data_IF_146990083186
#
_entry.id   IF_146990083186
#
_cell.length_a   1.000
_cell.length_b   1.000
_cell.length_c   1.000
_cell.angle_alpha   90.00
_cell.angle_beta   90.00
_cell.angle_gamma   90.00
#
_symmetry.space_group_name_H-M   'P 1'
#
loop_
_entity.id
_entity.type
_entity.pdbx_description
1 polymer ?
#
# COMPACT_ATOMS: atom_id res chain seq x y z
N UNK A 1 -11.44 22.03 1.99
CA UNK A 1 -10.91 20.64 1.90
C UNK A 1 -9.82 20.25 0.70
N UNK A 2 -8.89 20.08 1.24
CA UNK A 2 -7.61 19.91 0.09
C UNK A 2 -7.56 18.23 -0.73
N UNK A 3 -7.74 18.40 -1.51
CA UNK A 3 -7.88 16.65 -1.69
C UNK A 3 -7.03 16.11 -2.53
N UNK A 4 -5.81 17.18 -2.99
CA UNK A 4 -4.39 16.57 -3.39
C UNK A 4 -3.65 15.89 -2.60
N UNK A 5 -2.73 14.75 -2.48
CA UNK A 5 -1.90 14.26 -1.41
C UNK A 5 -0.54 13.99 -2.44
N UNK A 6 0.36 14.41 -2.04
CA UNK A 6 1.91 13.83 -2.72
C UNK A 6 2.72 12.25 -1.55
N UNK A 7 2.71 11.67 -2.71
CA UNK A 7 3.54 10.17 -2.09
C UNK A 7 4.93 10.50 -2.59
N UNK A 8 6.11 10.16 -1.74
CA UNK A 8 7.37 10.83 -1.86
C UNK A 8 7.98 9.73 -3.29
N UNK A 9 7.78 8.56 -3.24
CA UNK A 9 8.76 7.62 -4.29
C UNK A 9 7.00 6.55 -4.15
N UNK A 10 7.47 5.43 -5.46
CA UNK A 10 7.13 4.45 -5.81
C UNK A 10 7.79 3.26 -5.53
N UNK A 11 7.98 2.48 -5.10
CA UNK A 11 9.00 1.22 -4.65
C UNK A 11 10.41 1.79 -5.08
N UNK A 12 11.28 0.32 -4.74
CA UNK A 12 12.58 0.54 -4.98
C UNK A 12 13.34 1.83 -4.58
N UNK A 13 12.29 2.25 -3.66
CA UNK A 13 12.80 3.21 -2.30
C UNK A 13 14.29 2.44 -1.53
N UNK A 14 15.50 2.69 -0.94
CA UNK A 14 16.84 1.61 -0.48
C UNK A 14 17.02 0.31 -1.21
N UNK A 15 16.29 0.50 -2.26
CA UNK A 15 17.50 -0.48 -3.67
C UNK A 15 18.44 -0.43 -3.90
N UNK A 16 19.24 -0.66 -4.72
CA UNK A 16 20.39 -1.11 -5.83
C UNK A 16 20.54 0.36 -6.07
N UNK A 17 22.10 0.68 -6.18
CA UNK A 17 22.14 1.93 -7.13
C UNK A 17 23.45 2.14 -7.81
N UNK A 18 23.68 2.93 -8.73
CA UNK A 18 24.17 2.39 -9.89
C UNK A 18 25.85 3.08 -9.22
N UNK A 19 26.71 1.97 -9.57
CA UNK A 19 27.90 2.41 -9.22
C UNK A 19 28.87 3.52 -10.10
N UNK A 20 30.04 3.28 -9.74
CA UNK A 20 31.07 4.70 -10.97
C UNK A 20 30.83 3.81 -12.32
N UNK A 21 30.77 2.71 -12.40
CA UNK A 21 30.72 2.12 -13.99
C UNK A 21 29.20 2.08 -13.85
N UNK A 22 28.40 2.27 -13.57
CA UNK A 22 26.80 2.28 -14.48
C UNK A 22 26.48 0.89 -14.37
N UNK A 23 26.95 0.07 -13.20
CA UNK A 23 26.53 -0.73 -13.11
C UNK A 23 25.38 -0.83 -12.10
N UNK A 24 24.35 -1.70 -11.88
CA UNK A 24 23.54 -1.49 -10.42
C UNK A 24 24.02 -2.57 -9.40
N UNK A 25 24.42 -1.96 -8.13
CA UNK A 25 24.81 -2.67 -7.14
C UNK A 25 23.68 -2.90 -5.99
N UNK A 26 23.99 -3.96 -5.33
CA UNK A 26 22.72 -4.07 -4.06
C UNK A 26 23.45 -3.28 -2.71
N UNK A 27 22.66 -2.64 -2.01
CA UNK A 27 23.33 -1.92 -0.65
C UNK A 27 22.89 -2.85 0.16
N UNK A 28 24.15 -2.74 0.85
CA UNK A 28 24.07 -2.90 2.52
C UNK A 28 22.82 -2.95 3.31
N UNK A 29 22.48 -3.53 3.92
CA UNK A 29 20.60 -2.92 4.42
C UNK A 29 20.94 -2.15 5.47
N UNK A 30 21.53 -1.81 5.94
CA UNK A 30 21.98 -0.21 6.77
C UNK A 30 22.09 1.06 5.63
N UNK A 31 22.78 0.51 4.91
CA UNK A 31 22.74 1.86 3.95
C UNK A 31 21.31 2.13 3.23
N UNK A 32 20.99 0.73 2.81
CA UNK A 32 19.53 1.21 2.50
C UNK A 32 18.55 2.01 3.19
N UNK A 33 18.59 1.35 4.83
CA UNK A 33 17.43 2.04 5.49
C UNK A 33 18.06 3.28 5.48
N UNK A 34 19.16 4.09 5.86
CA UNK A 34 19.64 5.24 5.74
C UNK A 34 19.38 5.97 4.55
N UNK A 35 19.41 5.26 3.26
CA UNK A 35 18.76 6.17 2.46
C UNK A 35 17.40 6.41 2.16
N UNK A 36 16.73 5.37 2.68
CA UNK A 36 15.30 5.54 2.42
C UNK A 36 14.72 6.47 3.71
N UNK A 37 15.41 6.70 4.88
CA UNK A 37 14.94 7.79 5.86
C UNK A 37 15.21 9.33 5.72
N UNK A 38 16.39 9.02 4.77
CA UNK A 38 16.63 10.34 4.24
C UNK A 38 15.99 11.09 3.21
N UNK A 39 16.09 9.75 2.36
CA UNK A 39 15.19 10.53 1.05
C UNK A 39 13.71 10.78 1.47
N UNK A 40 13.21 10.22 2.14
CA UNK A 40 11.59 10.87 3.14
C UNK A 40 11.95 11.85 3.58
N UNK A 41 13.25 12.12 4.54
CA UNK A 41 12.79 13.35 5.33
C UNK A 41 13.32 14.89 4.06
N UNK A 42 14.14 14.60 2.86
CA UNK A 42 14.36 15.66 1.94
C UNK A 42 12.66 16.01 1.41
N UNK A 43 12.04 14.51 1.27
CA UNK A 43 10.59 14.51 0.30
C UNK A 43 9.90 15.76 1.37
N UNK A 44 9.58 15.50 2.45
CA UNK A 44 8.67 16.42 3.16
C UNK A 44 9.46 17.74 3.71
N UNK A 45 10.59 17.92 4.45
CA UNK A 45 11.13 18.90 4.06
C UNK A 45 11.13 20.12 2.66
N UNK A 46 11.59 19.11 1.55
CA UNK A 46 10.93 19.90 0.12
C UNK A 46 9.91 20.48 0.23
N UNK A 47 8.30 19.48 0.47
CA UNK A 47 7.26 19.94 0.20
C UNK A 47 6.78 21.23 1.15
N UNK A 48 7.57 20.99 2.22
CA UNK A 48 7.20 21.68 3.45
C UNK A 48 7.45 23.34 3.34
N UNK A 49 8.89 23.20 2.79
CA UNK A 49 9.65 24.96 2.20
C UNK A 49 8.83 25.51 1.10
N UNK A 50 8.01 24.95 0.55
CA UNK A 50 7.36 25.56 -0.65
C UNK A 50 5.76 26.25 -0.34
N UNK A 51 6.04 26.24 1.03
CA UNK A 51 4.95 27.15 1.97
C UNK A 51 3.28 26.93 1.47
N UNK A 52 2.14 27.88 1.48
CA UNK A 52 1.09 28.23 0.98
C UNK A 52 -0.36 26.48 1.30
N UNK A 53 -0.30 25.82 -0.07
CA UNK A 53 -1.14 24.93 0.62
C UNK A 53 -0.38 23.76 0.78
N UNK A 54 0.68 24.03 0.86
CA UNK A 54 1.92 23.14 0.45
C UNK A 54 2.29 22.67 2.56
N UNK A 55 2.38 23.79 2.96
CA UNK A 55 2.43 24.19 4.75
C UNK A 55 1.13 22.99 5.20
N UNK A 56 -0.05 22.75 5.03
CA UNK A 56 -0.32 21.81 5.25
C UNK A 56 -1.48 20.40 4.53
N UNK A 57 -0.62 20.39 4.02
CA UNK A 57 -0.77 19.03 2.86
C UNK A 57 -0.64 17.59 3.53
N UNK A 58 -1.23 16.51 3.29
CA UNK A 58 -0.84 15.19 3.36
C UNK A 58 0.28 14.42 2.81
N UNK A 59 1.13 14.24 3.51
CA UNK A 59 1.95 13.86 2.70
C UNK A 59 2.15 12.12 2.84
N UNK A 60 2.58 11.69 2.23
CA UNK A 60 2.46 9.65 2.15
C UNK A 60 4.14 9.72 1.73
N UNK A 61 4.72 9.15 2.87
CA UNK A 61 5.66 8.22 3.35
C UNK A 61 6.01 7.39 2.69
N UNK A 62 6.98 6.94 1.44
CA UNK A 62 7.14 5.65 1.09
C UNK A 62 8.02 4.96 2.30
N UNK A 63 6.99 3.50 2.23
CA UNK A 63 8.12 2.39 2.76
C UNK A 63 9.27 1.99 2.42
N UNK A 64 9.90 1.28 2.91
CA UNK A 64 11.23 0.55 2.32
C UNK A 64 10.27 -0.02 1.32
N UNK A 65 11.02 0.03 -0.06
CA UNK A 65 10.43 -0.72 -0.92
C UNK A 65 8.88 -1.25 -1.16
N UNK A 66 8.63 -0.20 -0.25
CA UNK A 66 6.70 -0.33 0.18
C UNK A 66 6.69 -1.91 0.36
N UNK A 67 7.44 -3.27 1.32
CA UNK A 67 7.62 -4.14 1.62
C UNK A 67 7.10 -4.11 3.08
N UNK A 68 6.36 -4.64 3.41
CA UNK A 68 5.89 -4.54 5.14
C UNK A 68 6.52 -4.75 6.31
N UNK A 69 7.32 -5.65 5.89
CA UNK A 69 8.21 -6.35 6.70
C UNK A 69 9.39 -5.15 7.08
N UNK A 70 10.22 -4.58 5.58
CA UNK A 70 10.96 -3.95 5.52
C UNK A 70 10.72 -2.55 6.74
N UNK A 71 9.82 -2.77 5.89
CA UNK A 71 9.07 -1.29 6.24
C UNK A 71 8.23 -0.77 8.05
N UNK A 72 7.83 -2.24 8.16
CA UNK A 72 7.70 -2.13 9.64
C UNK A 72 9.04 -2.86 10.94
N UNK A 73 10.33 -2.83 10.40
CA UNK A 73 10.98 -2.64 10.98
C UNK A 73 11.69 -1.43 11.81
N UNK A 74 12.18 -1.58 13.35
CA UNK A 74 12.28 -0.67 14.08
C UNK A 74 13.66 0.47 13.24
N UNK A 75 14.30 0.12 11.91
CA UNK A 75 14.97 0.65 11.52
C UNK A 75 14.49 1.86 10.24
N UNK A 76 13.70 1.68 9.72
CA UNK A 76 12.75 2.37 9.41
C UNK A 76 12.20 3.69 10.22
N UNK A 77 12.06 4.84 9.69
CA UNK A 77 11.65 6.09 10.64
C UNK A 77 11.08 7.00 9.99
N UNK A 78 9.64 7.66 10.65
CA UNK A 78 8.77 8.29 9.65
C UNK A 78 9.20 9.22 9.98
N UNK A 79 9.50 10.28 9.02
CA UNK A 79 10.19 12.16 9.15
C UNK A 79 9.69 12.50 10.11
N UNK A 80 10.64 13.54 10.58
CA UNK A 80 9.57 14.62 11.21
C UNK A 80 9.20 15.37 10.32
N UNK A 81 8.07 15.84 11.03
CA UNK A 81 7.09 17.10 10.03
C UNK A 81 6.86 18.39 11.51
N UNK A 82 6.97 19.44 10.47
CA UNK A 82 6.79 20.46 11.70
C UNK A 82 5.29 20.54 11.55
N UNK A 83 4.63 19.69 11.01
CA UNK A 83 2.51 19.81 11.13
C UNK A 83 2.42 18.93 11.51
N UNK A 84 1.86 18.58 12.75
CA UNK A 84 1.06 17.28 13.62
C UNK A 84 0.50 16.49 11.99
N UNK A 85 -0.06 15.73 12.48
CA UNK A 85 -1.47 14.53 11.93
C UNK A 85 -1.52 15.13 9.86
N UNK A 86 0.05 15.23 9.47
CA UNK A 86 -0.27 14.98 8.47
C UNK A 86 0.77 13.74 7.25
N UNK A 87 1.22 13.16 8.36
CA UNK A 87 2.07 12.53 7.47
C UNK A 87 1.05 10.65 7.28
N UNK A 88 1.43 9.74 6.59
CA UNK A 88 0.77 8.65 6.29
C UNK A 88 2.17 7.71 6.06
N UNK A 89 2.33 6.52 5.83
CA UNK A 89 3.32 5.47 5.69
C UNK A 89 2.53 4.85 4.43
N UNK A 90 3.03 4.36 3.21
CA UNK A 90 2.96 3.73 2.48
C UNK A 90 3.48 2.34 2.09
N UNK A 91 3.07 1.40 1.74
CA UNK A 91 2.97 0.18 1.67
C UNK A 91 2.08 -0.58 0.57
N UNK A 92 2.87 -1.62 0.08
CA UNK A 92 2.24 -2.72 -0.62
C UNK A 92 2.08 -3.69 -0.60
N UNK A 93 0.94 -4.74 -1.18
CA UNK A 93 -0.01 -5.60 -0.77
C UNK A 93 0.05 -6.37 -2.18
N UNK A 94 0.57 -6.94 -2.65
CA UNK A 94 1.30 -7.69 -3.85
C UNK A 94 2.37 -8.58 -3.46
N UNK A 95 2.38 -9.52 -2.37
CA UNK A 95 3.20 -10.27 -1.88
C UNK A 95 3.92 -11.25 -2.87
N UNK A 96 4.88 -11.00 -3.59
CA UNK A 96 5.57 -11.77 -4.30
C UNK A 96 5.51 -13.24 -3.21
N UNK A 97 5.53 -13.63 -1.71
CA UNK A 97 5.46 -15.00 -1.33
C UNK A 97 4.42 -15.05 -1.51
N UNK A 98 2.87 -14.75 -2.02
CA UNK A 98 2.29 -15.35 -1.93
C UNK A 98 1.51 -15.15 -3.60
N UNK A 99 1.68 -14.21 -4.08
CA UNK A 99 1.03 -13.76 -5.46
C UNK A 99 1.43 -14.27 -6.66
N UNK A 100 2.99 -14.62 -6.59
CA UNK A 100 3.89 -15.42 -7.63
C UNK A 100 4.03 -17.07 -7.32
N UNK A 101 4.20 -17.15 -5.70
CA UNK A 101 4.69 -18.46 -5.60
C UNK A 101 3.32 -19.36 -5.56
N UNK A 102 1.80 -18.77 -6.31
CA UNK A 102 0.80 -19.61 -6.24
C UNK A 102 0.21 -19.94 -5.32
N UNK A 103 -0.17 -19.20 -4.41
CA UNK A 103 -0.39 -19.33 -2.86
C UNK A 103 -2.20 -19.20 -2.72
N UNK A 104 -2.67 -17.91 -3.68
CA UNK A 104 -3.61 -17.33 -2.90
C UNK A 104 -4.76 -18.10 -3.36
N UNK A 105 -5.80 -17.63 -2.30
CA UNK A 105 -6.93 -18.02 -1.63
C UNK A 105 -6.93 -20.16 -0.91
N UNK A 106 -5.90 -20.04 -0.54
CA UNK A 106 -5.83 -21.05 0.37
C UNK A 106 -5.45 -20.78 2.12
N UNK A 107 -4.88 -21.39 2.57
CA UNK A 107 -4.82 -20.65 4.20
C UNK A 107 -3.42 -20.41 4.81
N UNK A 108 -3.03 -20.81 4.21
CA UNK A 108 -1.61 -19.94 4.39
C UNK A 108 -1.61 -18.33 3.90
N UNK A 109 -2.20 -18.26 2.89
CA UNK A 109 -2.41 -16.44 2.37
C UNK A 109 -3.26 -16.08 3.37
N UNK A 110 -4.77 -16.79 3.71
CA UNK A 110 -5.44 -16.08 4.84
C UNK A 110 -4.43 -15.74 6.21
N UNK A 111 -3.87 -16.38 6.55
CA UNK A 111 -3.16 -16.25 7.87
C UNK A 111 -1.74 -15.70 7.44
N UNK A 112 -1.18 -15.31 6.10
CA UNK A 112 -0.61 -14.21 6.12
C UNK A 112 -0.91 -12.74 5.49
N UNK A 113 -1.21 -12.94 5.20
CA UNK A 113 -2.49 -11.54 5.19
C UNK A 113 -2.66 -11.01 6.59
N UNK A 114 -3.80 -11.52 7.57
CA UNK A 114 -3.27 -11.40 8.96
C UNK A 114 -2.51 -11.38 9.59
N UNK A 115 -1.27 -11.59 9.07
CA UNK A 115 0.06 -11.38 9.81
C UNK A 115 0.68 -10.06 9.46
N UNK A 116 0.75 -10.01 8.22
CA UNK A 116 0.81 -8.64 7.54
C UNK A 116 -0.22 -7.57 8.09
N UNK A 117 -1.29 -7.55 8.18
CA UNK A 117 -2.04 -6.51 9.05
C UNK A 117 -1.89 -6.31 10.58
N UNK A 118 -1.37 -7.31 10.79
CA UNK A 118 -1.24 -6.88 12.72
C UNK A 118 0.60 -6.11 12.76
N UNK A 119 1.62 -6.73 12.15
CA UNK A 119 2.30 -6.31 11.46
C UNK A 119 2.29 -4.40 11.40
N UNK A 120 1.50 -4.28 10.47
CA UNK A 120 1.20 -2.53 10.25
C UNK A 120 0.39 -2.29 11.55
N UNK A 121 -0.30 -2.71 11.93
CA UNK A 121 -1.38 -2.42 13.26
C UNK A 121 -0.52 -1.91 14.49
N UNK A 122 0.46 -2.96 14.84
CA UNK A 122 1.78 -2.67 15.97
C UNK A 122 2.64 -1.30 15.41
N UNK A 123 2.72 -1.71 13.94
CA UNK A 123 3.82 -0.56 13.66
C UNK A 123 3.49 0.82 14.13
N UNK A 124 2.18 1.15 12.91
CA UNK A 124 2.02 2.43 12.50
C UNK A 124 0.61 2.64 13.81
N UNK A 125 -0.55 1.52 13.43
CA UNK A 125 -1.97 2.35 13.67
C UNK A 125 -2.09 2.38 15.30
N UNK A 126 -1.15 2.14 15.98
CA UNK A 126 -1.62 1.75 17.42
C UNK A 126 -0.77 3.03 17.93
N UNK A 127 0.17 3.98 16.97
CA UNK A 127 0.82 4.76 17.34
C UNK A 127 0.18 6.04 16.04
N UNK A 128 -0.96 5.94 16.08
CA UNK A 128 -1.17 6.85 15.36
C UNK A 128 -0.52 7.03 14.36
N UNK A 129 -0.38 6.35 13.39
CA UNK A 129 0.34 6.73 11.96
C UNK A 129 -0.64 5.68 10.89
N UNK A 130 -1.43 6.88 9.91
CA UNK A 130 -1.99 6.07 9.06
C UNK A 130 -1.47 5.23 8.24
N UNK A 131 -2.48 4.13 7.83
CA UNK A 131 -1.23 3.33 6.67
C UNK A 131 -2.27 3.46 5.34
N UNK A 132 -1.09 4.02 3.98
CA UNK A 132 -1.96 3.86 3.03
C UNK A 132 -0.90 2.95 2.34
N UNK A 133 -1.98 1.82 1.88
CA UNK A 133 -1.91 1.02 1.09
C UNK A 133 -1.85 1.10 -0.66
N UNK A 134 -0.91 1.71 -0.56
CA UNK A 134 -0.92 2.36 -2.16
C UNK A 134 -0.77 1.35 -3.30
N UNK A 135 -0.49 0.27 -3.08
CA UNK A 135 -1.28 -0.81 -4.28
C UNK A 135 -1.43 -1.99 -3.46
N UNK A 136 -2.93 -2.89 -3.86
CA UNK A 136 -3.04 -4.18 -3.69
C UNK A 136 -3.84 -4.98 -4.69
N UNK A 137 -3.90 -5.83 -5.36
CA UNK A 137 -4.60 -6.82 -6.88
C UNK A 137 -5.69 -6.59 -6.77
N UNK A 138 -5.76 -6.06 -8.12
CA UNK A 138 -7.07 -5.97 -8.85
C UNK A 138 -7.94 -7.38 -9.09
N UNK A 139 -6.80 -8.45 -9.71
CA UNK A 139 -7.40 -9.15 -10.68
C UNK A 139 -6.59 -10.68 -9.69
N UNK A 140 -6.62 -11.66 -9.37
CA UNK A 140 -6.43 -12.85 -9.24
C UNK A 140 -6.82 -13.89 -10.54
N UNK A 141 -5.55 -14.20 -11.32
CA UNK A 141 -5.58 -15.18 -12.40
C UNK A 141 -5.98 -16.67 -11.78
N UNK A 142 -5.87 -17.47 -12.28
CA UNK A 142 -6.13 -19.21 -12.26
C UNK A 142 -4.51 -19.49 -11.88
N UNK A 143 -3.63 -19.01 -12.26
CA UNK A 143 -2.15 -19.66 -12.33
C UNK A 143 -1.61 -19.31 -10.89
N UNK A 144 -2.22 -18.08 -10.60
CA UNK A 144 -1.62 -17.29 -8.71
C UNK A 144 -2.44 -18.08 -8.09
N UNK A 145 -3.47 -19.27 -8.12
CA UNK A 145 -4.25 -19.71 -6.84
C UNK A 145 -3.62 -21.07 -6.41
N UNK A 146 -3.60 -20.84 -5.15
CA UNK A 146 -3.15 -22.37 -4.51
C UNK A 146 -4.02 -23.71 -4.71
N UNK A 147 -3.23 -24.95 -4.79
CA UNK A 147 -3.59 -26.04 -5.34
C UNK A 147 -4.87 -26.41 -4.40
N UNK A 148 -4.76 -26.32 -3.30
CA UNK A 148 -5.74 -26.67 -2.49
C UNK A 148 -6.15 -25.29 -1.99
N UNK A 149 -6.69 -24.14 -2.92
CA UNK A 149 -7.57 -22.81 -2.42
C UNK A 149 -9.10 -23.28 -2.38
N UNK A 150 -8.96 -22.58 -1.50
CA UNK A 150 -10.72 -22.84 -0.76
C UNK A 150 -11.21 -21.67 -1.26
N UNK A 151 -10.39 -20.32 -1.82
CA UNK A 151 -11.38 -19.17 -2.66
C UNK A 151 -10.77 -19.31 -3.75
N UNK A 152 -11.79 -19.79 -4.45
CA UNK A 152 -11.19 -19.77 -6.23
C UNK A 152 -11.46 -18.49 -6.70
N UNK A 153 -12.31 -17.59 -6.68
CA UNK A 153 -13.08 -16.57 -7.20
C UNK A 153 -12.16 -15.56 -6.97
N UNK A 154 -11.91 -15.15 -8.14
CA UNK A 154 -10.92 -13.59 -7.79
C UNK A 154 -11.66 -12.47 -7.07
N UNK A 155 -12.74 -12.15 -7.40
CA UNK A 155 -13.67 -11.13 -6.83
C UNK A 155 -13.72 -11.91 -4.73
N UNK A 156 -13.63 -12.56 -4.88
CA UNK A 156 -13.82 -13.06 -3.57
C UNK A 156 -12.69 -12.77 -2.99
N UNK A 157 -11.48 -12.99 -3.68
CA UNK A 157 -10.50 -13.11 -2.81
C UNK A 157 -10.14 -11.18 -2.53
N UNK A 158 -10.44 -10.54 -4.02
CA UNK A 158 -10.05 -9.10 -4.05
C UNK A 158 -11.11 -8.83 -2.66
N UNK A 159 -12.36 -9.51 -2.47
CA UNK A 159 -13.15 -8.97 -1.18
C UNK A 159 -12.65 -9.35 0.09
N UNK A 160 -11.68 -10.55 0.39
CA UNK A 160 -11.42 -10.62 1.68
C UNK A 160 -9.92 -9.66 1.59
N UNK A 161 -9.19 -8.64 0.85
CA UNK A 161 -8.39 -8.23 0.69
C UNK A 161 -8.60 -6.89 1.67
N UNK A 162 -9.63 -6.28 0.65
CA UNK A 162 -10.14 -5.20 0.88
C UNK A 162 -10.81 -4.77 2.28
N UNK A 163 -11.20 -6.12 2.59
CA UNK A 163 -12.79 -6.15 4.07
C UNK A 163 -11.16 -6.21 5.17
N UNK A 164 -10.43 -6.90 4.91
CA UNK A 164 -8.91 -6.85 6.37
C UNK A 164 -8.39 -5.53 6.12
N UNK A 165 -8.27 -4.82 4.97
CA UNK A 165 -7.71 -3.63 5.11
C UNK A 165 -8.92 -2.46 5.29
N UNK A 166 -9.45 -2.48 5.10
CA UNK A 166 -11.27 -1.31 5.67
C UNK A 166 -11.05 -1.25 6.91
N UNK A 167 -11.68 -2.55 7.72
CA UNK A 167 -11.70 -3.00 8.83
C UNK A 167 -10.67 -2.40 10.03
N UNK A 168 -9.77 -2.54 9.38
CA UNK A 168 -8.45 -1.89 10.57
C UNK A 168 -8.38 -0.31 10.03
N UNK A 169 -8.84 0.17 9.02
CA UNK A 169 -8.93 1.58 8.35
C UNK A 169 -7.71 2.13 7.67
N UNK A 170 -7.26 0.98 7.03
CA UNK A 170 -6.32 1.38 5.95
C UNK A 170 -6.71 1.40 4.88
N UNK A 171 -6.05 2.60 4.06
CA UNK A 171 -6.76 3.03 2.64
C UNK A 171 -6.12 2.19 1.46
N UNK A 172 -6.58 1.03 1.01
CA UNK A 172 -6.39 0.33 -0.05
C UNK A 172 -6.41 1.20 -1.23
N UNK A 173 -5.63 0.94 -2.41
CA UNK A 173 -5.48 2.05 -3.45
C UNK A 173 -5.43 0.46 -4.73
N UNK A 174 -6.60 -0.07 -5.44
CA UNK A 174 -6.53 -1.23 -6.38
C UNK A 174 -5.73 -1.03 -7.53
N UNK A 175 -4.34 -1.53 -7.63
CA UNK A 175 -3.37 -1.78 -8.95
C UNK A 175 -3.85 -2.10 -9.98
N UNK A 176 -4.41 -1.08 -10.75
CA UNK A 176 -5.14 -1.73 -12.47
C UNK A 176 -4.58 -1.07 -13.75
N UNK A 177 -3.35 -2.02 -14.24
CA UNK A 177 -2.88 -1.78 -15.23
C UNK A 177 -3.04 -2.10 -16.56
N UNK A 178 -3.56 -3.28 -16.92
CA UNK A 178 -4.35 -3.31 -18.24
C UNK A 178 -5.73 -3.17 -17.93
N UNK A 179 -6.74 -3.49 -19.22
CA UNK A 179 -7.74 -3.32 -19.06
C UNK A 179 -8.73 -4.51 -18.82
N UNK A 180 -8.30 -5.01 -17.93
CA UNK A 180 -9.06 -6.50 -16.96
C UNK A 180 -10.19 -6.16 -16.24
N UNK A 181 -9.03 -4.91 -15.23
CA UNK A 181 -10.36 -4.73 -14.11
C UNK A 181 -11.39 -3.76 -14.32
N UNK A 182 -10.82 -2.34 -14.63
CA UNK A 182 -11.04 -1.50 -15.38
C UNK A 182 -11.36 -1.04 -16.56
N UNK A 183 -12.09 -0.97 -17.80
CA UNK A 183 -12.84 -0.83 -19.19
C UNK A 183 -12.64 0.45 -19.25
N UNK A 184 -11.29 1.26 -19.96
CA UNK A 184 -10.83 2.71 -20.25
C UNK A 184 -12.01 2.78 -21.74
N UNK A 185 -12.02 2.08 -21.99
CA UNK A 185 -13.23 2.01 -23.36
C UNK A 185 -14.21 2.36 -23.05
N UNK A 186 -14.78 1.07 -22.26
CA UNK A 186 -16.30 0.86 -21.63
C UNK A 186 -16.84 1.56 -20.67
N UNK A 187 -15.89 2.29 -20.06
CA UNK A 187 -16.16 3.35 -18.69
C UNK A 187 -16.74 2.78 -17.30
N UNK A 188 -16.60 1.39 -17.45
CA UNK A 188 -16.72 0.42 -16.27
C UNK A 188 -15.42 -0.59 -15.94
N UNK A 189 -16.05 -1.33 -14.34
CA UNK A 189 -15.18 -2.65 -13.93
C UNK A 189 -15.87 -3.47 -14.55
N UNK A 190 -15.07 -4.27 -16.01
CA UNK A 190 -15.34 -5.41 -16.77
C UNK A 190 -16.39 -6.56 -16.26
N UNK A 191 -16.29 -7.26 -15.21
CA UNK A 191 -16.49 -8.30 -14.08
C UNK A 191 -17.98 -7.57 -13.34
N UNK A 192 -18.96 -8.44 -13.43
CA UNK A 192 -20.05 -8.04 -12.43
C UNK A 192 -19.65 -8.41 -10.98
N UNK A 193 -19.13 -9.44 -10.80
CA UNK A 193 -18.37 -9.49 -9.69
C UNK A 193 -17.54 -8.25 -8.67
N UNK A 194 -16.85 -8.44 -9.46
CA UNK A 194 -15.70 -7.25 -9.25
C UNK A 194 -16.62 -5.75 -9.33
N UNK A 195 -17.38 -5.61 -9.99
CA UNK A 195 -18.50 -4.19 -9.67
C UNK A 195 -19.63 -4.34 -8.34
N UNK A 196 -19.65 -5.52 -7.61
CA UNK A 196 -20.46 -5.97 -6.33
C UNK A 196 -19.79 -5.55 -5.25
N UNK A 197 -18.67 -6.32 -5.52
CA UNK A 197 -16.89 -5.98 -4.17
C UNK A 197 -16.94 -3.90 -4.20
N UNK A 198 -16.85 -3.65 -5.24
CA UNK A 198 -16.08 -1.94 -5.62
C UNK A 198 -17.76 -1.24 -4.87
N UNK A 199 -18.93 -1.50 -4.82
CA UNK A 199 -20.46 -1.09 -4.60
C UNK A 199 -19.85 -1.17 -3.35
N UNK A 200 -19.61 -2.39 -2.61
CA UNK A 200 -19.72 -2.87 -1.18
C UNK A 200 -19.30 -1.85 -0.10
N UNK A 201 -17.91 -1.97 -0.99
CA UNK A 201 -17.15 -1.31 0.08
C UNK A 201 -16.67 -0.02 -0.06
N UNK A 202 -17.79 0.68 -1.03
CA UNK A 202 -18.21 2.22 -1.47
C UNK A 202 -18.86 2.56 -0.78
N UNK A 203 -20.10 2.06 -0.60
CA UNK A 203 -21.24 2.17 0.49
C UNK A 203 -21.06 1.88 1.84
N UNK A 204 -20.18 1.04 2.10
CA UNK A 204 -19.93 0.75 3.57
C UNK A 204 -18.50 2.05 4.19
N UNK A 205 -18.02 2.62 3.26
CA UNK A 205 -16.56 3.61 3.66
C UNK A 205 -17.50 4.99 3.91
N UNK A 206 -18.77 5.01 2.65
CA UNK A 206 -19.61 6.16 2.64
C UNK A 206 -20.45 6.01 3.82
N UNK A 207 -21.20 4.96 4.69
CA UNK A 207 -21.88 5.12 5.81
C UNK A 207 -21.05 5.51 6.90
N UNK A 208 -19.81 4.71 6.97
CA UNK A 208 -18.76 4.72 8.34
C UNK A 208 -18.72 6.82 7.92
N UNK A 209 -18.17 7.47 6.90
CA UNK A 209 -17.89 8.74 6.59
C UNK A 209 -19.23 9.59 7.27
N UNK A 210 -20.52 9.22 7.16
CA UNK A 210 -21.61 9.54 7.39
C UNK A 210 -21.84 9.61 9.29
N UNK A 211 -21.25 8.02 9.36
CA UNK A 211 -21.95 8.20 11.20
C UNK A 211 -20.76 8.99 11.98
N UNK A 212 -19.54 9.23 11.35
CA UNK A 212 -18.64 10.17 12.41
C UNK A 212 -19.13 12.02 12.22
N UNK A 213 -19.99 12.10 11.13
CA UNK A 213 -20.06 13.69 11.80
C UNK A 213 -21.42 13.92 12.38
#
# INVERSE_FOLDING_TARGET
PYTLVFEGYNEYLGGNQFDSSGNLKEQSETNAYKMTNTLNQAFVDAVRGTGRYNAQRVLIVSGYWTNIDKTTSSRFQMPEDMVNDRLMVSVHYVDNSMYWANKIGGEEWLKYIDSQCAELKKAFLDNDIPVFMGETTSTYTASNMAKDATHTDSSECLSIVLGKLTELGIVPVIWDTDSHFYSRTTYKIVNESDRKVIREYSDKLKANLEAQQ
#
